data_IF_071272976641
#
_entry.id   IF_071272976641
#
_cell.length_a   1.000
_cell.length_b   1.000
_cell.length_c   1.000
_cell.angle_alpha   90.00
_cell.angle_beta   90.00
_cell.angle_gamma   90.00
#
_symmetry.space_group_name_H-M   'P 1'
#
loop_
_entity.id
_entity.type
_entity.pdbx_description
1 polymer ?
#
# COMPACT_ATOMS: atom_id res chain seq x y z
N UNK A 1 -16.89 -3.01 16.50
CA UNK A 1 -15.57 -3.35 16.33
C UNK A 1 -15.12 -2.04 16.11
N UNK A 2 -13.90 -1.61 17.02
CA UNK A 2 -13.48 -0.16 16.89
C UNK A 2 -12.11 0.58 15.24
N UNK A 3 -12.66 1.27 14.68
CA UNK A 3 -12.01 2.07 13.40
C UNK A 3 -10.69 2.10 13.55
N UNK A 4 -10.07 1.32 14.36
CA UNK A 4 -8.75 1.13 14.02
C UNK A 4 -8.38 -0.12 13.63
N UNK A 5 -9.11 -1.11 14.34
CA UNK A 5 -9.10 -2.81 13.89
C UNK A 5 -9.13 -2.77 12.56
N UNK A 6 -10.42 -2.43 11.89
CA UNK A 6 -10.70 -2.47 10.59
C UNK A 6 -9.66 -1.83 9.60
N UNK A 7 -9.09 -0.92 9.54
CA UNK A 7 -7.88 -0.13 8.95
C UNK A 7 -6.80 -1.30 9.17
N UNK A 8 -6.91 -2.12 10.12
CA UNK A 8 -5.69 -2.45 10.55
C UNK A 8 -5.18 -4.51 9.58
N UNK A 9 -7.13 -4.45 10.05
CA UNK A 9 -7.64 -5.71 8.85
C UNK A 9 -7.39 -5.35 7.20
N UNK A 10 -7.63 -4.05 6.96
CA UNK A 10 -7.80 -4.03 5.62
C UNK A 10 -6.38 -3.99 5.00
N UNK A 11 -5.30 -3.02 5.66
CA UNK A 11 -3.74 -3.52 5.64
C UNK A 11 -3.41 -4.72 5.80
N UNK A 12 -3.55 -5.48 6.29
CA UNK A 12 -3.36 -6.89 6.77
C UNK A 12 -3.77 -7.63 5.51
N UNK A 13 -5.20 -7.53 4.92
CA UNK A 13 -5.35 -8.56 3.48
C UNK A 13 -4.84 -8.00 2.39
N UNK A 14 -4.37 -6.14 2.43
CA UNK A 14 -4.01 -5.91 1.03
C UNK A 14 -2.21 -6.23 1.19
N UNK A 15 -1.85 -6.41 2.31
CA UNK A 15 0.13 -7.18 2.16
C UNK A 15 -0.46 -8.11 2.16
N UNK A 16 -1.39 -9.16 2.37
CA UNK A 16 -1.48 -10.36 1.70
C UNK A 16 -1.65 -10.62 0.31
N UNK A 17 -2.81 -9.63 -0.07
CA UNK A 17 -2.79 -9.40 -1.90
C UNK A 17 -1.45 -9.46 -2.47
N UNK A 18 -0.62 -8.37 -2.25
CA UNK A 18 0.94 -8.49 -2.76
C UNK A 18 1.10 -9.97 -2.45
N UNK A 19 1.37 -10.42 -1.14
CA UNK A 19 2.28 -11.89 -1.11
C UNK A 19 1.32 -12.81 -2.22
N UNK A 20 0.75 -13.15 -2.43
CA UNK A 20 -0.12 -13.69 -3.21
C UNK A 20 0.43 -13.15 -4.89
N UNK A 21 -0.01 -11.91 -5.04
CA UNK A 21 0.55 -11.55 -6.46
C UNK A 21 1.56 -12.00 -6.82
N UNK A 22 3.31 -11.64 -5.89
CA UNK A 22 4.51 -12.13 -6.21
C UNK A 22 4.35 -13.67 -6.16
N UNK A 23 4.02 -14.00 -5.61
CA UNK A 23 4.15 -15.98 -6.14
C UNK A 23 3.38 -16.27 -7.06
N UNK A 24 2.68 -15.18 -7.53
CA UNK A 24 1.76 -15.44 -8.86
C UNK A 24 0.40 -17.02 -8.45
N UNK A 25 -0.47 -16.63 -7.48
CA UNK A 25 -1.22 -17.11 -6.64
C UNK A 25 -2.73 -16.42 -6.76
N UNK A 26 -3.50 -16.48 -7.94
CA UNK A 26 -4.73 -15.64 -7.75
C UNK A 26 -5.78 -16.32 -6.62
N UNK A 27 -5.84 -17.32 -6.48
CA UNK A 27 -7.33 -18.05 -5.30
C UNK A 27 -7.19 -17.46 -4.22
N UNK A 28 -5.50 -16.61 -3.80
CA UNK A 28 -5.90 -16.03 -2.29
C UNK A 28 -5.99 -14.90 -2.39
N UNK A 29 -5.59 -14.52 -3.95
CA UNK A 29 -4.58 -12.66 -3.96
C UNK A 29 -6.29 -12.19 -4.18
N UNK A 30 -7.43 -12.71 -5.27
CA UNK A 30 -8.49 -12.03 -5.37
C UNK A 30 -8.91 -11.81 -3.94
N UNK A 31 -9.05 -13.10 -3.16
CA UNK A 31 -10.20 -12.82 -2.16
C UNK A 31 -9.54 -12.09 -1.27
N UNK A 32 -8.21 -12.18 -0.68
CA UNK A 32 -7.31 -10.81 -0.07
C UNK A 32 -7.40 -9.44 -0.35
N UNK A 33 -7.35 -9.28 -1.94
CA UNK A 33 -8.19 -7.92 -2.45
C UNK A 33 -8.89 -7.78 -2.10
N UNK A 34 -10.29 -8.42 -2.34
CA UNK A 34 -11.77 -7.96 -2.34
C UNK A 34 -11.93 -7.39 -0.45
N UNK A 35 -11.15 -8.12 0.40
CA UNK A 35 -11.30 -8.05 1.69
C UNK A 35 -10.75 -6.82 2.38
N UNK A 36 -9.56 -6.34 1.94
CA UNK A 36 -8.68 -5.15 2.22
C UNK A 36 -10.24 -3.85 1.03
N UNK A 37 -10.40 -4.02 -0.11
CA UNK A 37 -11.12 -2.98 -0.77
C UNK A 37 -12.42 -2.83 -0.27
N UNK A 38 -13.08 -3.90 0.38
CA UNK A 38 -14.58 -3.64 1.24
C UNK A 38 -14.55 -3.45 2.35
N UNK A 39 -13.03 -3.34 3.05
CA UNK A 39 -12.98 -2.83 4.58
C UNK A 39 -12.56 -1.80 3.84
N UNK A 40 -12.08 -1.12 3.09
CA UNK A 40 -12.04 0.58 2.82
C UNK A 40 -13.05 1.10 2.51
N UNK A 41 -14.02 0.91 1.93
CA UNK A 41 -15.20 1.57 1.21
C UNK A 41 -16.06 1.08 2.72
N UNK A 42 -16.14 0.46 3.38
CA UNK A 42 -16.95 0.16 4.31
C UNK A 42 -16.83 0.99 5.48
N UNK A 43 -15.16 1.65 5.74
CA UNK A 43 -14.21 2.73 6.31
C UNK A 43 -15.14 3.61 6.40
N UNK A 44 -15.05 4.23 4.67
CA UNK A 44 -15.21 5.68 4.37
C UNK A 44 -16.56 6.20 4.60
N UNK A 45 -17.64 5.14 4.41
CA UNK A 45 -19.00 5.52 4.25
C UNK A 45 -19.07 5.00 5.47
N UNK A 46 -18.75 4.48 6.46
CA UNK A 46 -19.50 4.68 7.62
C UNK A 46 -19.39 6.12 8.82
N UNK A 47 -17.70 6.71 8.54
CA UNK A 47 -16.98 7.82 8.85
C UNK A 47 -17.17 8.78 7.85
N UNK A 48 -17.57 8.79 6.79
CA UNK A 48 -17.79 10.12 5.92
C UNK A 48 -17.94 11.13 6.47
N UNK A 49 -19.49 11.42 7.28
CA UNK A 49 -19.58 12.53 7.81
C UNK A 49 -18.57 13.40 9.20
N UNK A 50 -17.55 12.20 9.50
CA UNK A 50 -16.70 12.55 10.51
C UNK A 50 -15.69 12.99 10.53
N UNK A 51 -15.21 12.19 9.06
CA UNK A 51 -13.67 12.65 8.46
C UNK A 51 -13.82 14.03 7.48
N UNK A 52 -12.43 14.80 7.79
CA UNK A 52 -12.17 16.21 7.72
C UNK A 52 -12.16 15.80 5.95
N UNK A 53 -11.98 16.67 5.22
CA UNK A 53 -12.05 16.94 3.45
C UNK A 53 -10.64 15.99 3.43
N UNK A 54 -9.10 16.33 3.97
CA UNK A 54 -8.01 15.37 3.84
C UNK A 54 -8.61 13.62 3.55
N UNK A 55 -9.10 13.53 5.28
CA UNK A 55 -8.98 12.03 5.29
C UNK A 55 -10.08 11.39 4.43
N UNK A 56 -11.58 11.95 4.16
CA UNK A 56 -11.94 11.22 2.53
C UNK A 56 -11.37 11.49 1.22
N UNK A 57 -10.36 12.21 1.24
CA UNK A 57 -9.68 11.85 -0.32
C UNK A 57 -8.77 10.94 0.10
N UNK A 58 -8.07 10.87 1.19
CA UNK A 58 -6.93 9.69 1.74
C UNK A 58 -7.97 8.29 1.14
N UNK A 59 -9.14 8.02 1.91
CA UNK A 59 -9.30 6.91 1.68
C UNK A 59 -10.16 6.65 0.45
N UNK A 60 -10.48 7.69 -0.51
CA UNK A 60 -11.03 7.84 -1.90
C UNK A 60 -9.59 7.57 -3.20
N UNK A 61 -8.36 7.75 -2.43
CA UNK A 61 -7.26 7.42 -3.31
C UNK A 61 -7.07 6.40 -3.11
N UNK A 62 -6.92 5.54 -2.16
CA UNK A 62 -6.65 4.24 -1.53
C UNK A 62 -7.35 3.02 -2.57
N UNK A 63 -8.95 3.55 -2.33
CA UNK A 63 -9.66 2.50 -2.98
C UNK A 63 -9.64 2.79 -4.49
N UNK A 64 -9.09 3.79 -4.96
CA UNK A 64 -8.82 4.16 -6.75
C UNK A 64 -7.64 3.28 -6.64
N UNK A 65 -6.50 3.32 -5.93
CA UNK A 65 -5.22 2.40 -6.44
C UNK A 65 -5.69 1.03 -6.26
N UNK A 66 -6.22 0.26 -5.16
CA UNK A 66 -7.13 -0.72 -4.99
C UNK A 66 -7.38 -1.33 -5.99
N UNK A 67 -8.33 -0.52 -6.73
CA UNK A 67 -8.95 -0.43 -7.67
C UNK A 67 -7.89 -0.57 -9.37
N UNK A 68 -7.20 0.01 -9.33
CA UNK A 68 -5.77 0.09 -10.14
C UNK A 68 -5.26 -1.28 -10.16
N UNK A 69 -4.66 -1.44 -8.53
CA UNK A 69 -3.86 -2.80 -8.10
C UNK A 69 -4.30 -4.42 -8.89
N UNK A 70 -6.06 -4.14 -8.81
CA UNK A 70 -6.70 -5.44 -9.08
C UNK A 70 -6.80 -5.71 -10.45
N UNK A 71 -6.86 -4.83 -11.38
CA UNK A 71 -7.13 -4.54 -12.79
C UNK A 71 -5.79 -5.02 -13.48
N UNK A 72 -4.90 -4.50 -12.75
CA UNK A 72 -3.64 -4.40 -13.21
C UNK A 72 -3.09 -6.16 -13.18
N UNK A 73 -3.49 -6.42 -11.51
CA UNK A 73 -3.06 -7.93 -11.01
C UNK A 73 -3.67 -9.12 -11.93
N UNK A 74 -4.93 -8.76 -12.25
CA UNK A 74 -5.67 -9.43 -13.08
C UNK A 74 -5.10 -9.62 -14.76
N UNK A 75 -4.54 -8.37 -15.25
CA UNK A 75 -4.01 -8.28 -16.76
C UNK A 75 -2.93 -9.50 -16.66
N UNK A 76 -2.26 -9.13 -15.49
CA UNK A 76 -0.48 -10.17 -15.22
C UNK A 76 -1.61 -11.36 -14.96
N UNK A 77 -2.38 -11.89 -14.44
CA UNK A 77 -2.84 -13.51 -14.27
C UNK A 77 -3.77 -13.75 -15.23
N UNK A 78 -4.37 -13.03 -16.11
CA UNK A 78 -5.29 -13.55 -17.14
C UNK A 78 -4.29 -13.48 -18.41
N UNK A 79 -3.22 -13.00 -18.90
CA UNK A 79 -2.99 -11.94 -20.54
C UNK A 79 -1.12 -12.41 -20.12
N UNK A 80 -1.10 -11.78 -19.11
CA UNK A 80 1.09 -12.06 -18.91
C UNK A 80 1.46 -12.89 -19.22
N UNK A 81 2.25 -12.89 -20.39
CA UNK A 81 3.06 -14.52 -20.70
C UNK A 81 4.13 -14.74 -19.76
N UNK A 82 4.17 -16.23 -19.77
CA UNK A 82 5.27 -16.01 -18.41
C UNK A 82 6.21 -16.06 -18.69
N UNK A 83 6.89 -14.96 -18.07
CA UNK A 83 8.80 -14.96 -18.61
C UNK A 83 9.62 -16.62 -18.16
N UNK A 84 10.78 -16.43 -19.51
CA UNK A 84 11.04 -17.94 -18.83
C UNK A 84 11.70 -17.84 -17.61
N UNK A 85 11.25 -19.07 -16.75
CA UNK A 85 11.76 -19.40 -15.59
C UNK A 85 11.30 -19.17 -14.56
N UNK A 86 9.61 -19.29 -14.23
CA UNK A 86 8.42 -19.36 -13.66
C UNK A 86 9.05 -20.88 -12.74
N UNK A 87 9.12 -20.42 -10.95
CA UNK A 87 9.73 -21.50 -11.10
C UNK A 87 8.40 -22.21 -9.91
N UNK A 88 7.28 -21.51 -10.09
CA UNK A 88 6.01 -21.63 -9.14
C UNK A 88 4.90 -22.98 -9.44
N UNK A 89 4.86 -24.14 -9.17
CA UNK A 89 4.00 -25.30 -9.96
C UNK A 89 2.66 -25.13 -9.93
N UNK A 90 2.08 -24.00 -9.01
CA UNK A 90 1.15 -23.18 -9.27
C UNK A 90 0.21 -22.47 -10.10
N UNK A 91 1.71 -22.15 -11.08
CA UNK A 91 1.59 -20.85 -12.17
C UNK A 91 0.66 -21.34 -13.08
N UNK A 92 -0.65 -21.01 -13.41
CA UNK A 92 -1.36 -20.75 -14.89
C UNK A 92 -0.92 -19.85 -15.83
N UNK A 93 -0.29 -18.93 -16.21
CA UNK A 93 0.09 -18.05 -16.59
C UNK A 93 0.70 -17.85 -18.45
N UNK A 94 -0.50 -17.78 -19.05
CA UNK A 94 -1.74 -17.18 -19.24
C UNK A 94 -2.81 -17.62 -19.15
N UNK A 95 -3.68 -17.45 -18.10
CA UNK A 95 -4.92 -18.50 -17.93
C UNK A 95 -5.69 -18.15 -19.56
N UNK A 96 -5.66 -17.18 -20.20
CA UNK A 96 -6.62 -17.27 -21.09
C UNK A 96 -5.91 -17.49 -22.43
N UNK A 97 -4.85 -18.47 -22.59
CA UNK A 97 -3.54 -18.02 -23.72
C UNK A 97 -3.25 -17.46 -24.20
N UNK A 98 -2.31 -17.25 -25.43
CA UNK A 98 -1.43 -16.86 -25.99
C UNK A 98 -2.26 -15.36 -26.70
N UNK A 99 -1.84 -14.38 -27.19
CA UNK A 99 -1.87 -13.61 -27.99
C UNK A 99 -3.11 -12.25 -27.70
N UNK A 100 -3.35 -12.06 -26.45
CA UNK A 100 -3.97 -11.17 -25.64
C UNK A 100 -3.67 -10.13 -25.69
N UNK A 101 -2.20 -9.68 -26.25
CA UNK A 101 -1.10 -8.91 -25.73
C UNK A 101 -2.17 -7.20 -25.69
N UNK A 102 -3.28 -7.01 -26.40
CA UNK A 102 -3.78 -5.41 -26.77
C UNK A 102 -4.42 -5.59 -25.27
N UNK A 103 -5.53 -6.95 -24.72
CA UNK A 103 -6.22 -6.58 -23.35
C UNK A 103 -5.39 -6.50 -22.16
N UNK A 104 -3.91 -6.92 -22.19
CA UNK A 104 -3.00 -6.70 -21.39
C UNK A 104 -2.96 -5.69 -21.76
N UNK A 105 -2.46 -4.53 -22.64
CA UNK A 105 -2.07 -3.40 -22.37
C UNK A 105 -3.40 -2.16 -22.14
N UNK A 106 -4.67 -2.79 -22.52
CA UNK A 106 -6.05 -1.65 -22.32
C UNK A 106 -5.82 -2.09 -20.50
N UNK A 107 -5.75 -3.16 -20.20
CA UNK A 107 -5.75 -2.99 -18.22
C UNK A 107 -4.77 -2.45 -17.65
N UNK A 108 -3.57 -2.85 -18.01
CA UNK A 108 -2.87 -1.38 -17.86
C UNK A 108 -2.54 -0.25 -18.19
N UNK A 109 -3.47 0.84 -18.91
CA UNK A 109 -3.37 1.64 -19.18
C UNK A 109 -4.73 1.89 -18.17
N UNK A 110 -5.93 1.41 -18.33
CA UNK A 110 -6.50 1.14 -17.27
C UNK A 110 -6.06 1.54 -15.49
N UNK A 111 -5.66 0.83 -15.06
CA UNK A 111 -4.66 0.83 -13.85
C UNK A 111 -4.17 1.85 -13.70
N UNK A 112 -2.87 2.34 -14.60
CA UNK A 112 -2.36 3.53 -14.40
C UNK A 112 -3.35 4.47 -14.66
N UNK A 113 -4.00 4.85 -15.29
CA UNK A 113 -5.28 5.95 -15.14
C UNK A 113 -5.75 6.18 -13.29
N UNK A 114 -6.23 4.63 -13.12
CA UNK A 114 -6.39 4.59 -12.03
C UNK A 114 -5.37 5.40 -10.63
N UNK A 115 -4.40 4.98 -10.82
CA UNK A 115 -3.20 5.34 -9.94
C UNK A 115 -2.94 6.70 -10.20
N UNK A 116 -3.19 7.36 -11.43
CA UNK A 116 -3.38 9.00 -11.63
C UNK A 116 -4.29 9.43 -11.19
N UNK A 117 -5.47 9.13 -10.88
CA UNK A 117 -6.13 9.49 -10.49
C UNK A 117 -6.44 9.66 -8.89
N UNK A 118 -5.85 8.68 -8.70
CA UNK A 118 -5.79 8.21 -7.16
C UNK A 118 -4.76 8.61 -6.39
N UNK A 119 -3.60 9.76 -7.21
CA UNK A 119 -2.34 10.72 -6.63
C UNK A 119 -3.13 12.04 -7.10
N UNK A 120 -3.75 12.56 -7.94
CA UNK A 120 -4.41 13.76 -8.06
C UNK A 120 -5.38 13.38 -6.39
N UNK A 121 -6.11 12.91 -6.33
CA UNK A 121 -7.28 13.05 -5.31
C UNK A 121 -5.83 13.13 -3.95
N UNK A 122 -5.32 12.39 -3.66
CA UNK A 122 -4.47 12.26 -2.43
C UNK A 122 -4.14 13.98 -2.54
N UNK A 123 -3.19 14.22 -4.06
CA UNK A 123 -2.43 15.35 -3.50
C UNK A 123 -3.05 16.71 -3.21
N UNK A 124 -4.44 16.20 -4.13
CA UNK A 124 -5.50 17.97 -3.95
C UNK A 124 -6.29 17.78 -2.43
N UNK A 125 -6.66 16.66 -1.67
CA UNK A 125 -6.13 16.54 -0.28
C UNK A 125 -6.13 16.91 0.82
N UNK A 126 -4.38 16.56 0.28
CA UNK A 126 -3.51 16.91 1.25
C UNK A 126 -3.29 18.81 1.09
N UNK A 127 -3.68 19.09 0.09
CA UNK A 127 -3.38 20.53 -0.32
C UNK A 127 -4.39 21.43 0.47
N UNK A 128 -5.72 20.61 0.18
CA UNK A 128 -6.83 22.47 0.32
C UNK A 128 -7.51 21.40 2.08
N UNK A 129 -7.39 20.21 2.12
CA UNK A 129 -7.89 19.63 3.22
C UNK A 129 -7.11 19.93 4.57
N UNK A 130 -6.17 20.77 4.25
CA UNK A 130 -5.59 21.08 6.01
C UNK A 130 -6.67 21.02 6.74
N UNK A 131 -6.35 20.61 8.37
CA UNK A 131 -7.20 20.12 9.04
C UNK A 131 -6.67 22.09 9.83
N UNK A 132 -7.47 22.50 10.87
CA UNK A 132 -7.01 23.28 11.84
C UNK A 132 -7.06 23.25 13.46
N UNK A 133 -7.14 22.08 12.99
CA UNK A 133 -6.92 20.70 14.41
C UNK A 133 -5.56 20.45 13.94
N UNK A 134 -4.49 20.63 14.64
CA UNK A 134 -3.17 20.26 14.92
C UNK A 134 -2.84 18.35 14.88
N UNK A 135 -3.96 17.70 15.84
CA UNK A 135 -3.44 16.54 16.02
C UNK A 135 -4.13 15.63 14.57
N UNK A 136 -5.09 16.01 13.83
CA UNK A 136 -5.38 15.97 12.75
C UNK A 136 -4.50 15.72 11.76
N UNK A 137 -4.14 17.13 11.53
CA UNK A 137 -3.05 17.43 10.92
C UNK A 137 -1.90 16.84 10.66
N UNK A 138 -1.46 16.38 12.00
CA UNK A 138 0.19 15.59 11.90
C UNK A 138 -0.48 14.52 11.85
N UNK A 139 -1.26 13.67 12.30
CA UNK A 139 -1.99 12.19 11.60
C UNK A 139 -1.90 11.95 10.11
N UNK A 140 -2.62 13.21 9.59
CA UNK A 140 -2.01 12.78 8.04
C UNK A 140 -0.64 13.20 7.44
N UNK A 141 -0.17 14.40 8.19
CA UNK A 141 1.74 13.80 7.77
C UNK A 141 2.25 12.78 7.84
N UNK A 142 1.92 12.24 8.51
CA UNK A 142 2.70 10.58 9.29
C UNK A 142 2.10 9.68 7.74
N UNK A 143 1.05 10.17 7.11
CA UNK A 143 0.88 9.61 5.86
C UNK A 143 1.52 9.73 4.25
N UNK A 144 2.23 10.59 4.61
CA UNK A 144 2.58 11.36 3.25
C UNK A 144 3.51 10.35 2.74
N UNK A 145 3.87 9.27 3.03
CA UNK A 145 4.63 8.53 2.49
C UNK A 145 3.62 7.93 1.25
N UNK A 146 2.07 7.47 1.73
CA UNK A 146 0.92 7.20 0.56
C UNK A 146 1.44 8.00 -0.74
N UNK A 147 1.40 8.95 -0.77
CA UNK A 147 1.75 9.79 -1.84
C UNK A 147 3.04 9.75 -2.94
N UNK A 148 4.10 9.59 -2.22
CA UNK A 148 4.98 8.56 -2.98
C UNK A 148 5.11 7.48 -3.47
N UNK A 149 4.32 6.34 -2.17
CA UNK A 149 3.87 5.05 -3.11
C UNK A 149 3.18 5.09 -4.29
N UNK A 150 1.98 6.15 -4.41
CA UNK A 150 1.24 6.36 -5.19
C UNK A 150 2.08 6.40 -6.71
N UNK A 151 2.98 7.32 -6.52
CA UNK A 151 3.88 7.77 -7.87
C UNK A 151 5.04 6.47 -8.19
N UNK A 152 5.63 5.82 -7.13
CA UNK A 152 5.53 4.09 -7.38
C UNK A 152 4.79 3.75 -8.11
N UNK A 153 3.23 3.48 -8.11
CA UNK A 153 2.62 2.63 -8.79
C UNK A 153 2.83 3.12 -10.49
N UNK A 154 2.37 4.72 -10.71
CA UNK A 154 2.61 5.15 -11.81
C UNK A 154 3.76 4.64 -12.36
N UNK A 155 4.67 4.83 -11.65
CA UNK A 155 6.26 4.78 -12.58
C UNK A 155 6.32 3.50 -12.73
N UNK A 156 5.58 2.31 -12.25
CA UNK A 156 5.90 1.04 -12.45
C UNK A 156 4.84 0.77 -13.49
N UNK A 157 4.00 1.05 -13.79
CA UNK A 157 3.29 0.51 -15.12
C UNK A 157 3.17 1.84 -16.40
N UNK A 158 4.65 2.71 -16.09
CA UNK A 158 4.87 3.63 -17.39
C UNK A 158 6.43 3.06 -17.62
N UNK A 159 6.82 1.76 -17.03
CA UNK A 159 8.06 1.26 -16.68
C UNK A 159 9.29 2.52 -16.74
N UNK A 160 9.14 4.17 -15.98
CA UNK A 160 9.79 4.60 -15.58
C UNK A 160 10.93 4.12 -14.41
N UNK A 161 12.06 3.46 -14.37
CA UNK A 161 12.66 2.73 -13.71
C UNK A 161 13.14 3.66 -12.62
N UNK A 162 14.27 4.82 -12.78
CA UNK A 162 14.77 6.11 -12.06
C UNK A 162 13.49 6.18 -11.17
N UNK A 163 12.43 6.76 -11.69
CA UNK A 163 11.37 7.55 -10.91
C UNK A 163 11.09 6.74 -9.85
N UNK A 164 10.46 5.30 -10.38
CA UNK A 164 10.08 4.28 -9.42
C UNK A 164 10.94 3.97 -7.90
N UNK A 165 12.44 4.13 -8.52
CA UNK A 165 13.07 3.79 -7.42
C UNK A 165 13.52 5.43 -6.13
N UNK A 166 13.28 6.49 -7.18
CA UNK A 166 13.04 7.74 -6.20
C UNK A 166 12.56 7.73 -5.39
N UNK A 167 10.66 7.18 -6.13
CA UNK A 167 9.55 7.31 -5.32
C UNK A 167 9.47 6.23 -4.05
N UNK A 168 9.90 5.34 -4.28
CA UNK A 168 10.34 3.76 -2.81
C UNK A 168 11.04 4.77 -2.02
N UNK A 169 12.08 5.41 -2.45
CA UNK A 169 13.64 6.02 -1.28
C UNK A 169 12.54 6.33 -0.67
N UNK A 170 11.80 7.66 -0.99
CA UNK A 170 11.77 8.70 -0.69
C UNK A 170 10.16 7.55 0.06
N UNK A 171 9.03 6.81 -0.34
CA UNK A 171 8.39 6.23 0.84
C UNK A 171 8.96 5.48 2.23
N UNK A 172 10.53 5.42 2.23
CA UNK A 172 10.83 4.41 2.41
C UNK A 172 11.64 5.14 3.74
N UNK A 173 12.04 6.66 3.33
CA UNK A 173 12.71 7.60 4.21
C UNK A 173 11.39 8.06 5.20
N UNK A 174 10.06 8.18 4.66
CA UNK A 174 9.23 8.63 4.99
C UNK A 174 9.01 7.74 6.33
N UNK A 175 8.28 6.26 5.45
CA UNK A 175 8.08 5.21 6.75
C UNK A 175 9.04 5.36 7.82
N UNK A 176 10.11 4.87 7.01
CA UNK A 176 11.32 5.25 8.61
C UNK A 176 11.80 6.63 9.70
N UNK A 177 11.10 7.50 9.57
CA UNK A 177 11.05 8.65 9.92
C UNK A 177 9.47 8.51 10.88
N UNK A 178 8.41 8.25 9.94
CA UNK A 178 6.98 7.69 10.89
C UNK A 178 7.21 6.91 12.20
N UNK A 179 8.18 5.92 11.89
CA UNK A 179 8.35 4.69 12.81
C UNK A 179 9.36 4.97 13.98
N UNK A 180 10.85 5.97 13.78
CA UNK A 180 11.37 6.60 15.06
C UNK A 180 10.76 7.16 15.33
N UNK A 181 9.75 8.11 14.93
CA UNK A 181 8.81 8.86 15.93
C UNK A 181 7.68 8.63 16.47
N UNK A 182 6.90 7.10 16.52
CA UNK A 182 6.19 6.47 17.07
C UNK A 182 6.20 5.50 17.60
N UNK A 183 7.38 4.82 17.07
CA UNK A 183 7.53 3.63 17.31
C UNK A 183 6.58 2.32 16.93
N UNK A 184 5.34 2.61 16.68
CA UNK A 184 4.21 2.30 16.05
C UNK A 184 4.82 0.80 15.40
N UNK A 185 4.40 -0.48 15.32
CA UNK A 185 4.82 -1.69 15.31
C UNK A 185 4.67 -1.33 13.55
N UNK A 186 3.32 -0.92 13.26
CA UNK A 186 2.61 -0.83 11.78
C UNK A 186 3.46 -0.21 10.86
N UNK A 187 4.25 0.51 10.96
CA UNK A 187 5.24 1.58 9.79
C UNK A 187 6.12 0.24 9.79
N UNK A 188 6.35 -0.60 10.81
CA UNK A 188 7.73 -1.62 10.31
C UNK A 188 7.11 -2.63 9.56
N UNK A 189 5.90 -3.28 9.86
CA UNK A 189 5.12 -4.12 8.89
C UNK A 189 5.18 -3.48 7.73
N UNK A 190 4.99 -2.26 7.24
CA UNK A 190 4.89 -1.43 6.08
C UNK A 190 5.83 -1.26 5.56
N UNK A 191 7.29 -0.99 5.98
CA UNK A 191 8.69 -0.88 5.76
C UNK A 191 8.87 -2.27 5.34
N UNK A 192 8.60 -3.20 5.92
CA UNK A 192 9.10 -4.99 4.85
C UNK A 192 8.10 -5.29 4.04
N UNK A 193 7.06 -4.68 3.90
CA UNK A 193 6.01 -5.20 3.14
C UNK A 193 7.03 -4.36 2.34
N UNK A 194 6.94 -3.01 2.22
CA UNK A 194 7.56 -2.03 1.11
C UNK A 194 8.69 -2.15 0.22
N UNK A 195 10.19 -3.15 1.19
CA UNK A 195 11.34 -3.37 0.98
C UNK A 195 10.92 -4.70 -0.15
N UNK A 196 9.86 -6.13 0.13
CA UNK A 196 9.91 -6.87 -0.43
C UNK A 196 9.19 -6.68 -2.11
N UNK A 197 8.44 -5.57 -2.39
CA UNK A 197 7.56 -4.68 -3.24
C UNK A 197 8.99 -4.07 -4.08
N UNK A 198 9.80 -3.64 -3.41
CA UNK A 198 10.74 -3.16 -4.48
C UNK A 198 11.75 -4.65 -4.15
N UNK A 199 12.30 -5.47 -3.57
CA UNK A 199 12.93 -6.61 -4.75
C UNK A 199 11.95 -7.17 -5.65
N UNK A 200 10.78 -7.28 -5.90
CA UNK A 200 10.05 -7.77 -6.40
C UNK A 200 10.03 -6.55 -7.99
N UNK A 201 9.73 -5.60 -7.90
CA UNK A 201 9.61 -4.00 -8.73
C UNK A 201 11.35 -4.43 -9.31
N UNK A 202 12.77 -4.70 -8.86
CA UNK A 202 13.84 -4.43 -9.21
C UNK A 202 13.90 -6.28 -10.25
N UNK A 203 13.60 -6.84 -9.93
CA UNK A 203 13.38 -8.06 -10.61
C UNK A 203 12.46 -7.77 -11.63
N UNK A 204 11.18 -7.45 -11.73
CA UNK A 204 10.30 -7.40 -13.09
C UNK A 204 10.29 -6.25 -13.79
N UNK A 205 11.56 -4.87 -13.39
CA UNK A 205 11.55 -3.71 -14.21
C UNK A 205 12.94 -3.77 -14.63
N UNK A 206 14.15 -4.33 -13.78
CA UNK A 206 15.08 -4.46 -13.71
C UNK A 206 16.02 -5.22 -14.53
N UNK A 207 15.44 -6.66 -14.13
CA UNK A 207 16.06 -7.81 -14.48
C UNK A 207 15.33 -8.50 -15.02
N UNK A 208 14.34 -7.91 -15.71
CA UNK A 208 13.71 -8.92 -16.50
C UNK A 208 12.88 -9.76 -15.95
N UNK A 209 12.53 -10.13 -14.77
CA UNK A 209 12.45 -11.40 -14.31
C UNK A 209 13.67 -12.47 -14.15
N UNK A 210 14.78 -12.46 -14.70
CA UNK A 210 15.52 -13.51 -15.05
C UNK A 210 16.19 -13.94 -14.00
N UNK A 211 15.49 -13.44 -12.90
CA UNK A 211 16.37 -14.50 -11.07
C UNK A 211 14.91 -14.82 -10.12
N UNK A 212 14.28 -15.54 -10.84
CA UNK A 212 13.00 -16.17 -10.11
C UNK A 212 13.19 -15.92 -8.97
N UNK A 213 14.29 -16.84 -8.18
CA UNK A 213 14.85 -16.77 -6.51
C UNK A 213 14.58 -15.37 -5.80
N UNK A 214 14.63 -13.85 -6.33
CA UNK A 214 14.08 -12.53 -6.41
C UNK A 214 12.37 -12.41 -6.05
N UNK A 215 12.05 -13.06 -6.36
CA UNK A 215 10.17 -13.32 -6.27
C UNK A 215 9.96 -14.17 -4.78
N UNK A 216 10.90 -15.23 -4.38
CA UNK A 216 10.58 -15.77 -3.25
C UNK A 216 11.12 -14.93 -2.09
N UNK A 217 12.23 -14.12 -2.10
CA UNK A 217 12.78 -13.25 -1.11
C UNK A 217 11.76 -12.22 -1.00
N UNK A 218 11.20 -11.27 -2.34
CA UNK A 218 10.50 -10.62 -2.08
C UNK A 218 9.19 -11.14 -0.84
N UNK A 219 8.95 -12.12 -1.89
CA UNK A 219 7.54 -13.00 -1.06
C UNK A 219 7.91 -13.08 0.87
N UNK A 220 8.79 -13.41 1.36
CA UNK A 220 9.10 -13.69 2.71
C UNK A 220 9.31 -12.38 3.05
N UNK A 221 10.20 -11.10 2.37
CA UNK A 221 10.22 -9.77 3.09
C UNK A 221 8.21 -8.89 3.13
N UNK A 222 7.76 -9.52 2.27
CA UNK A 222 6.04 -9.41 2.44
C UNK A 222 5.38 -10.22 3.79
N UNK A 223 5.53 -11.35 3.60
CA UNK A 223 5.06 -12.32 4.56
C UNK A 223 5.57 -11.61 6.38
N UNK A 224 6.87 -11.28 6.56
CA UNK A 224 7.62 -11.11 7.42
C UNK A 224 6.60 -9.37 7.82
N UNK A 225 6.32 -8.72 6.97
CA UNK A 225 5.55 -7.67 7.42
C UNK A 225 3.96 -7.95 7.52
N UNK A 226 3.64 -9.02 7.22
CA UNK A 226 2.22 -9.32 7.44
C UNK A 226 2.07 -10.27 8.77
N UNK A 227 3.68 -10.69 9.18
CA UNK A 227 3.14 -11.54 10.62
C UNK A 227 3.71 -10.34 11.41
N UNK A 228 4.49 -9.55 11.59
CA UNK A 228 4.81 -8.26 12.59
C UNK A 228 3.14 -7.34 12.37
N UNK A 229 2.46 -7.13 11.33
CA UNK A 229 1.16 -6.63 11.46
C UNK A 229 0.33 -7.43 12.42
N UNK A 230 0.04 -8.49 11.89
CA UNK A 230 -0.86 -9.67 12.40
C UNK A 230 -0.46 -9.79 14.16
N UNK A 231 0.74 -9.78 14.28
CA UNK A 231 1.07 -9.76 15.72
C UNK A 231 1.08 -7.99 16.64
N UNK A 232 1.03 -7.25 15.80
CA UNK A 232 0.65 -6.26 16.20
C UNK A 232 -0.90 -6.01 16.77
N UNK A 233 -1.78 -6.46 15.89
CA UNK A 233 -3.39 -6.60 16.13
C UNK A 233 -3.76 -7.62 17.49
N UNK A 234 -3.43 -8.80 17.49
CA UNK A 234 -3.31 -9.78 18.40
C UNK A 234 -2.60 -9.06 19.47
N UNK A 235 -1.70 -8.78 19.81
CA UNK A 235 -0.83 -8.36 21.15
C UNK A 235 -1.37 -6.73 21.24
N UNK A 236 -1.81 -5.90 20.53
CA UNK A 236 -1.96 -4.31 20.46
C UNK A 236 -3.45 -4.24 20.61
N UNK A 237 -4.47 -5.44 21.20
CA UNK A 237 -5.40 -4.80 21.58
C UNK A 237 -6.00 -3.99 22.67
N UNK A 238 -7.12 -3.38 22.60
CA UNK A 238 -7.31 -1.47 22.74
C UNK A 238 -6.76 -0.74 23.57
N UNK A 239 -5.12 -0.87 23.64
CA UNK A 239 -4.20 -0.13 24.35
C UNK A 239 -3.45 0.50 23.70
N UNK A 240 -3.70 0.67 22.09
CA UNK A 240 -3.05 1.39 21.27
C UNK A 240 -3.50 3.10 21.06
N UNK A 241 -4.88 2.95 21.46
CA UNK A 241 -5.27 4.68 21.66
C UNK A 241 -4.52 4.95 22.12
N UNK A 242 -5.03 4.52 23.61
CA UNK A 242 -4.41 5.29 24.94
C UNK A 242 -2.79 5.87 24.52
N UNK A 243 -2.21 5.12 23.26
CA UNK A 243 -0.86 5.49 23.02
C UNK A 243 -0.52 6.51 22.14
N UNK A 244 -1.67 7.10 21.45
CA UNK A 244 -1.59 7.73 20.03
C UNK A 244 -2.20 8.88 20.96
N UNK A 245 -3.08 9.20 22.04
CA UNK A 245 -3.81 10.12 22.90
C UNK A 245 -2.30 10.40 23.52
N UNK A 246 -1.76 9.50 24.38
CA UNK A 246 -0.84 9.60 24.94
C UNK A 246 0.41 10.79 24.60
N UNK A 247 1.09 10.03 23.07
CA UNK A 247 2.37 10.77 22.63
C UNK A 247 1.53 12.15 21.96
N UNK A 248 0.10 12.39 21.37
CA UNK A 248 -0.26 13.70 21.21
C UNK A 248 -0.23 14.42 22.74
N UNK A 249 -0.67 13.58 23.49
CA UNK A 249 -0.63 15.00 24.58
C UNK A 249 1.08 15.22 25.28
N UNK A 250 1.89 14.51 25.19
CA UNK A 250 3.25 14.62 24.91
C UNK A 250 3.73 15.68 24.44
N UNK A 251 3.65 16.01 23.00
CA UNK A 251 3.62 16.49 22.13
C UNK A 251 3.21 17.95 22.39
N UNK A 252 2.31 17.86 22.50
CA UNK A 252 1.19 19.79 23.14
C UNK A 252 1.95 19.77 24.36
N UNK A 253 2.24 19.29 25.17
CA UNK A 253 3.28 19.40 26.40
C UNK A 253 4.59 19.81 26.20
N UNK A 254 5.38 19.53 25.27
CA UNK A 254 6.80 20.19 25.21
C UNK A 254 6.34 21.59 24.07
N UNK A 255 5.57 21.48 23.12
CA UNK A 255 5.10 22.83 22.37
C UNK A 255 4.68 23.66 23.91
N UNK A 256 4.51 23.87 24.81
CA UNK A 256 4.08 24.43 25.60
C UNK A 256 5.20 24.60 26.95
N UNK A 257 6.40 24.23 26.53
CA UNK A 257 7.59 24.91 27.37
C UNK A 257 8.64 25.64 26.38
N UNK A 258 8.19 25.78 25.02
CA UNK A 258 9.15 26.93 24.94
C UNK A 258 8.66 28.31 25.05
N UNK A 259 9.75 28.71 25.84
CA UNK A 259 9.32 30.26 26.28
C UNK A 259 9.14 31.56 24.94
N UNK A 260 8.03 31.78 24.85
CA UNK A 260 8.15 32.83 23.45
C UNK A 260 9.00 34.33 23.74
#
# INVERSE_FOLDING_TARGET
MSEGVLDDFSTLAWILKDFCWVLQFPFLGWPAFLLSFGSEIVQLTKHWQTYCGAQRCRHLAVILWLAGSVVWMTAEFLFDEPRQGSIFPWHTQPAMGHGHEQEYDTSTTIARNMFVAAFCVFAAGYSFGRSTDARKQAALDLEVWLGAWLLKEISWTMDLKACGMASFTLAALLLMRSFSKTGDRRHLAELLWLVGNTMWFVDEVYLDDAYPRRRVQASCAILMGALVYSHTIYVGGPTAVDSKEAAVDASSRLLKQIPI
#
